data_IF_850919841590
#
_entry.id   IF_850919841590
#
_cell.length_a   1.000
_cell.length_b   1.000
_cell.length_c   1.000
_cell.angle_alpha   90.00
_cell.angle_beta   90.00
_cell.angle_gamma   90.00
#
_symmetry.space_group_name_H-M   'P 1'
#
loop_
_entity.id
_entity.type
_entity.pdbx_description
1 polymer ?
#
# COMPACT_ATOMS: atom_id res chain seq x y z
N UNK A 1 -29.97 13.57 24.20
CA UNK A 1 -28.88 11.84 23.83
C UNK A 1 -28.97 10.66 23.24
N UNK A 2 -28.92 11.44 21.74
CA UNK A 2 -28.88 9.99 20.55
C UNK A 2 -27.46 10.13 20.31
N UNK A 3 -26.42 11.07 20.24
CA UNK A 3 -25.40 10.86 19.95
C UNK A 3 -24.11 10.01 20.59
N UNK A 4 -24.81 9.23 21.52
CA UNK A 4 -23.63 8.03 22.21
C UNK A 4 -23.35 7.01 21.34
N UNK A 5 -24.27 6.50 21.22
CA UNK A 5 -24.66 5.31 20.75
C UNK A 5 -23.91 4.63 19.19
N UNK A 6 -23.77 5.60 18.66
CA UNK A 6 -22.88 5.65 17.40
C UNK A 6 -21.81 5.07 17.49
N UNK A 7 -20.91 5.80 18.13
CA UNK A 7 -19.56 5.33 18.47
C UNK A 7 -19.27 4.39 18.93
N UNK A 8 -20.33 3.26 19.71
CA UNK A 8 -19.86 1.99 20.23
C UNK A 8 -19.75 0.66 18.82
N UNK A 9 -21.21 1.33 18.04
CA UNK A 9 -20.45 0.08 16.98
C UNK A 9 -19.53 0.33 15.88
N UNK A 10 -18.88 1.39 15.77
CA UNK A 10 -17.46 1.88 15.16
C UNK A 10 -16.75 1.09 15.19
N UNK A 11 -16.05 0.90 16.89
CA UNK A 11 -15.22 0.31 17.31
C UNK A 11 -15.68 -1.14 17.08
N UNK A 12 -16.61 -1.90 17.35
CA UNK A 12 -16.65 -3.25 16.97
C UNK A 12 -16.65 -3.66 15.39
N UNK A 13 -16.68 -3.16 14.73
CA UNK A 13 -16.90 -3.73 13.50
C UNK A 13 -15.41 -3.85 13.24
N UNK A 14 -14.30 -2.95 13.00
CA UNK A 14 -13.03 -2.77 13.37
C UNK A 14 -12.14 -3.94 14.09
N UNK A 15 -12.79 -4.90 14.91
CA UNK A 15 -12.57 -5.48 15.80
C UNK A 15 -12.40 -6.97 14.95
N UNK A 16 -13.42 -7.37 14.00
CA UNK A 16 -13.73 -8.47 13.20
C UNK A 16 -12.79 -8.15 11.69
N UNK A 17 -12.97 -6.81 11.02
CA UNK A 17 -12.10 -6.58 9.81
C UNK A 17 -10.59 -6.60 10.42
N UNK A 18 -10.22 -6.99 11.37
CA UNK A 18 -8.94 -7.00 11.34
C UNK A 18 -7.73 -8.24 10.50
N UNK A 19 -9.07 -9.51 9.26
CA UNK A 19 -8.54 -9.99 8.94
C UNK A 19 -7.71 -9.85 7.91
N UNK A 20 -7.90 -8.54 7.25
CA UNK A 20 -7.14 -8.52 5.81
C UNK A 20 -6.05 -7.19 6.12
N UNK A 21 -5.85 -6.38 7.26
CA UNK A 21 -5.00 -5.63 7.43
C UNK A 21 -3.94 -5.56 8.24
N UNK A 22 -4.04 -7.15 8.97
CA UNK A 22 -2.99 -7.71 9.91
C UNK A 22 -1.97 -8.28 9.32
N UNK A 23 -2.11 -8.79 8.04
CA UNK A 23 -0.78 -9.55 7.82
C UNK A 23 0.00 -8.24 6.82
N UNK A 24 -0.71 -7.05 6.76
CA UNK A 24 -0.06 -5.62 6.27
C UNK A 24 0.90 -5.15 7.60
N UNK A 25 0.14 -5.29 8.44
CA UNK A 25 1.36 -4.56 9.60
C UNK A 25 2.54 -5.74 10.18
N UNK A 26 2.46 -7.08 9.67
CA UNK A 26 3.80 -7.89 9.91
C UNK A 26 4.51 -7.45 8.46
N UNK A 27 4.05 -7.23 7.81
CA UNK A 27 4.78 -6.64 5.93
C UNK A 27 5.50 -5.32 6.33
N UNK A 28 4.76 -4.40 7.52
CA UNK A 28 5.75 -3.27 7.68
C UNK A 28 6.90 -3.39 8.85
N UNK A 29 6.32 -4.48 10.07
CA UNK A 29 7.51 -4.49 10.65
C UNK A 29 8.93 -5.05 10.35
N UNK A 30 8.61 -6.06 9.34
CA UNK A 30 9.77 -7.11 8.51
C UNK A 30 10.15 -6.35 7.48
N UNK A 31 9.93 -5.58 6.98
CA UNK A 31 10.22 -5.08 5.97
C UNK A 31 10.89 -3.31 5.86
N UNK A 32 10.43 -2.80 7.25
CA UNK A 32 10.89 -1.61 7.46
C UNK A 32 10.27 -0.95 6.14
N UNK A 33 9.46 -0.37 5.44
CA UNK A 33 9.23 0.37 4.15
C UNK A 33 9.30 1.89 4.47
N UNK A 34 9.90 2.02 3.98
CA UNK A 34 9.60 3.89 3.62
C UNK A 34 8.31 4.57 2.89
N UNK A 35 7.70 3.60 1.80
CA UNK A 35 6.82 4.13 1.31
C UNK A 35 5.72 2.48 1.14
N UNK A 36 4.35 2.33 1.22
CA UNK A 36 3.75 1.90 0.45
C UNK A 36 2.91 2.87 -0.44
N UNK A 37 2.25 1.81 -1.76
CA UNK A 37 1.48 2.72 -3.09
C UNK A 37 0.66 1.32 -2.78
N UNK A 38 -0.71 2.14 -2.42
CA UNK A 38 -1.81 1.64 -2.55
C UNK A 38 -2.67 1.70 -4.39
N UNK A 39 -2.90 0.45 -5.04
CA UNK A 39 -3.47 0.22 -6.22
C UNK A 39 -4.85 0.24 -6.31
N UNK A 40 -5.67 0.45 -7.34
CA UNK A 40 -6.90 -0.61 -7.34
C UNK A 40 -7.85 0.83 -7.03
N UNK A 41 -9.24 0.32 -7.29
CA UNK A 41 -10.32 1.20 -7.52
C UNK A 41 -10.69 1.56 -5.64
N UNK A 42 -10.95 0.86 -5.14
CA UNK A 42 -11.04 0.76 -3.80
C UNK A 42 -10.61 1.92 -3.13
N UNK A 43 -8.90 2.05 -2.82
CA UNK A 43 -8.44 3.15 -2.28
C UNK A 43 -8.17 4.51 -3.38
N UNK A 44 -8.85 4.20 -4.67
CA UNK A 44 -8.81 5.76 -5.16
C UNK A 44 -10.07 6.50 -5.14
N UNK A 45 -11.51 5.36 -4.66
CA UNK A 45 -12.49 6.15 -4.02
C UNK A 45 -12.46 6.71 -2.78
N UNK A 46 -11.94 5.80 -2.27
CA UNK A 46 -12.12 6.36 -0.41
C UNK A 46 -11.17 7.26 0.48
N UNK A 47 -10.03 7.49 -0.99
CA UNK A 47 -8.56 8.34 -0.45
C UNK A 47 -8.29 8.52 0.98
N UNK A 48 -9.03 9.62 1.27
CA UNK A 48 -8.52 10.13 2.74
C UNK A 48 -8.92 9.17 3.76
N UNK A 49 -10.53 8.16 3.82
CA UNK A 49 -11.03 7.77 4.77
C UNK A 49 -10.34 5.77 4.81
N UNK A 50 -9.94 5.63 3.70
CA UNK A 50 -9.03 4.43 3.65
C UNK A 50 -7.90 4.42 4.39
N UNK A 51 -7.19 5.72 4.02
CA UNK A 51 -5.39 6.14 4.38
C UNK A 51 -5.54 6.50 5.87
N UNK A 52 -6.30 7.18 6.43
CA UNK A 52 -6.81 7.68 8.11
C UNK A 52 -6.87 6.31 8.37
N UNK A 53 -7.77 4.74 8.39
CA UNK A 53 -8.34 3.97 8.73
C UNK A 53 -7.10 2.93 8.90
N UNK A 54 -6.40 2.57 7.39
CA UNK A 54 -5.26 1.80 7.38
C UNK A 54 -4.04 3.09 8.22
N UNK A 55 -3.82 4.12 8.48
CA UNK A 55 -2.46 4.14 9.34
C UNK A 55 -2.80 4.14 10.81
N UNK A 56 -4.33 4.54 10.78
CA UNK A 56 -5.08 3.70 12.26
C UNK A 56 -4.59 2.68 12.81
N UNK A 57 -4.38 1.82 11.91
CA UNK A 57 -4.46 0.38 12.17
C UNK A 57 -3.03 -0.58 11.68
N UNK A 58 -2.04 0.27 11.06
CA UNK A 58 -0.94 0.16 11.13
C UNK A 58 -0.38 0.84 12.31
N UNK A 59 -0.54 1.79 12.70
CA UNK A 59 0.05 2.51 14.50
C UNK A 59 -0.48 1.53 15.12
N UNK A 60 -1.49 0.98 15.51
CA UNK A 60 -1.83 -0.49 16.33
C UNK A 60 -1.00 -1.08 16.60
N UNK A 61 -0.61 -2.06 15.42
CA UNK A 61 -0.18 -2.99 15.14
C UNK A 61 1.08 -3.10 15.18
N UNK A 62 2.05 -2.30 14.27
CA UNK A 62 3.42 -2.69 13.77
C UNK A 62 4.06 -1.74 14.93
N UNK A 63 5.45 -1.56 15.17
CA UNK A 63 6.37 -1.16 15.46
C UNK A 63 6.14 0.92 15.26
N UNK A 64 6.22 1.12 16.38
CA UNK A 64 6.23 2.60 16.69
C UNK A 64 7.59 3.26 15.64
N UNK A 65 8.87 2.92 15.15
CA UNK A 65 9.75 3.27 14.79
C UNK A 65 9.50 2.56 13.22
N UNK A 66 9.06 1.80 12.98
CA UNK A 66 8.88 1.23 11.41
C UNK A 66 7.48 1.92 10.81
N UNK A 67 6.93 2.56 11.84
CA UNK A 67 5.03 3.39 10.90
C UNK A 67 5.75 4.91 11.34
N UNK A 68 6.60 5.53 11.80
CA UNK A 68 6.80 6.51 12.02
C UNK A 68 7.55 7.30 10.79
N UNK A 69 8.38 6.45 10.01
CA UNK A 69 8.81 6.55 8.59
C UNK A 69 7.96 6.29 7.07
N UNK A 70 7.01 5.75 7.50
CA UNK A 70 6.28 5.48 6.58
C UNK A 70 5.27 6.46 6.06
N UNK A 71 5.46 6.18 4.93
CA UNK A 71 4.65 7.16 4.05
C UNK A 71 3.64 6.31 3.06
N UNK A 72 2.02 6.53 3.37
CA UNK A 72 0.97 5.88 2.56
C UNK A 72 0.72 6.67 1.41
N UNK A 73 1.03 6.33 0.57
CA UNK A 73 0.51 6.90 -0.78
C UNK A 73 -0.30 6.04 -1.72
N UNK A 74 -1.44 6.89 -2.65
CA UNK A 74 -2.35 6.15 -3.79
C UNK A 74 -1.79 6.31 -5.03
N UNK A 75 -2.10 4.94 -6.04
CA UNK A 75 -1.93 5.20 -7.00
C UNK A 75 -2.32 6.16 -7.67
N UNK A 76 -1.51 7.17 -8.46
CA UNK A 76 -2.40 8.79 -9.49
C UNK A 76 -2.66 7.98 -10.50
N UNK A 77 -2.47 7.07 -11.29
CA UNK A 77 -2.51 6.39 -12.71
C UNK A 77 -4.08 5.87 -12.50
N UNK A 78 -4.77 6.11 -13.02
CA UNK A 78 -6.26 5.96 -13.67
C UNK A 78 -5.92 5.22 -15.21
N UNK A 79 -5.88 3.90 -15.19
CA UNK A 79 -5.31 3.47 -16.28
C UNK A 79 -5.05 1.63 -16.36
N UNK A 80 -4.06 1.37 -17.58
CA UNK A 80 -3.46 0.03 -16.73
C UNK A 80 -2.21 -0.32 -16.84
N UNK A 81 -2.04 0.18 -15.54
CA UNK A 81 -0.61 -0.01 -15.11
C UNK A 81 0.15 -1.23 -15.44
N UNK A 82 -0.35 -2.75 -15.52
CA UNK A 82 -0.27 -3.64 -15.55
C UNK A 82 0.30 -3.65 -16.96
N UNK A 83 -0.18 -3.04 -18.29
CA UNK A 83 0.99 -3.19 -19.32
C UNK A 83 2.14 -2.22 -19.59
N UNK A 84 1.57 -1.27 -18.90
CA UNK A 84 2.92 -0.13 -18.45
C UNK A 84 3.74 -0.97 -18.18
N UNK A 85 3.91 -1.65 -16.76
CA UNK A 85 4.47 -2.88 -16.35
C UNK A 85 5.07 -3.62 -17.04
N UNK A 86 4.56 -4.67 -18.18
CA UNK A 86 4.91 -5.04 -18.87
C UNK A 86 5.82 -5.05 -20.52
N UNK A 87 5.32 -3.95 -20.62
CA UNK A 87 6.08 -2.73 -21.25
C UNK A 87 7.82 -2.54 -20.92
N UNK A 88 7.21 -2.00 -19.56
CA UNK A 88 8.61 -1.39 -19.16
C UNK A 88 9.79 -2.89 -18.81
N UNK A 89 9.35 -3.50 -18.24
CA UNK A 89 10.26 -5.37 -18.00
C UNK A 89 10.37 -5.96 -19.82
N UNK A 90 9.94 -5.73 -20.55
CA UNK A 90 10.27 -6.01 -22.03
C UNK A 90 11.30 -5.36 -22.26
N UNK A 91 11.09 -3.55 -22.27
CA UNK A 91 12.10 -2.84 -22.41
C UNK A 91 13.29 -2.74 -21.91
N UNK A 92 13.38 -3.15 -20.11
CA UNK A 92 15.00 -3.58 -19.51
C UNK A 92 15.51 -4.82 -20.23
N UNK A 93 14.69 -5.48 -20.39
CA UNK A 93 14.90 -7.24 -21.29
C UNK A 93 15.63 -6.73 -22.16
N UNK A 94 15.20 -5.94 -23.30
CA UNK A 94 16.13 -5.21 -24.33
C UNK A 94 17.09 -4.64 -24.23
N UNK A 95 16.93 -3.45 -23.50
CA UNK A 95 18.38 -2.65 -22.96
C UNK A 95 19.30 -3.41 -22.88
N UNK A 96 18.71 -4.72 -21.67
CA UNK A 96 20.07 -5.44 -21.45
C UNK A 96 20.46 -6.51 -22.12
N UNK A 97 20.08 -6.84 -22.97
CA UNK A 97 20.49 -7.53 -24.52
C UNK A 97 21.49 -6.87 -25.36
N UNK A 98 21.04 -5.36 -25.24
CA UNK A 98 21.99 -4.19 -26.27
C UNK A 98 23.30 -3.56 -25.42
N UNK A 99 23.38 -3.65 -24.05
CA UNK A 99 24.21 -3.65 -23.64
C UNK A 99 25.64 -4.56 -23.19
N UNK A 100 25.00 -6.14 -23.39
CA UNK A 100 25.80 -7.20 -23.45
C UNK A 100 26.21 -7.26 -24.87
N UNK A 101 25.97 -6.90 -25.80
CA UNK A 101 25.83 -7.12 -27.11
C UNK A 101 27.65 -6.09 -27.60
N UNK A 102 27.56 -4.86 -27.02
CA UNK A 102 28.18 -4.13 -27.33
C UNK A 102 29.59 -4.22 -26.28
N UNK A 103 29.64 -5.21 -25.69
CA UNK A 103 30.76 -5.51 -24.92
C UNK A 103 32.08 -6.62 -26.17
N UNK A 104 31.97 -6.40 -26.90
CA UNK A 104 32.58 -7.87 -27.34
C UNK A 104 33.24 -7.50 -28.35
N UNK A 105 33.43 -6.31 -28.96
CA UNK A 105 35.15 -5.67 -30.15
C UNK A 105 35.85 -5.03 -29.73
#
# INVERSE_FOLDING_TARGET
>A
MRHAKETGCRRRCYRKRGLILGPLANFVNLFNPQSIILGGAVPQVTKTFFLKSLSQALRYRAFHRSVSNLKLLVSHRVGQPGAVGVALVVAEQLSRQFCTSNYSD
#
